data_IF_681415776998
#
_entry.id   IF_681415776998
#
_cell.length_a   1.000
_cell.length_b   1.000
_cell.length_c   1.000
_cell.angle_alpha   90.00
_cell.angle_beta   90.00
_cell.angle_gamma   90.00
#
_symmetry.space_group_name_H-M   'P 1'
#
loop_
_entity.id
_entity.type
_entity.pdbx_description
1 polymer ?
#
# COMPACT_ATOMS: atom_id res chain seq x y z
N UNK A 1 38.13 -0.35 -3.01
CA UNK A 1 37.50 0.69 -2.94
C UNK A 1 37.58 1.92 -1.64
N UNK A 2 38.00 2.81 -1.72
CA UNK A 2 38.14 3.82 -0.69
C UNK A 2 36.78 4.11 0.30
N UNK A 3 36.89 3.77 1.10
CA UNK A 3 35.29 3.81 2.01
C UNK A 3 35.60 5.05 2.60
N UNK A 4 36.62 5.53 2.99
CA UNK A 4 36.69 6.98 3.55
C UNK A 4 36.23 8.19 2.73
N UNK A 5 36.87 8.02 1.48
CA UNK A 5 36.50 9.25 0.60
C UNK A 5 34.75 9.34 0.29
N UNK A 6 34.33 8.08 0.22
CA UNK A 6 32.71 7.55 0.03
C UNK A 6 32.10 8.56 1.01
N UNK A 7 32.47 8.33 2.44
CA UNK A 7 31.73 8.54 3.60
C UNK A 7 31.63 10.37 3.58
N UNK A 8 32.78 10.91 3.01
CA UNK A 8 32.82 12.65 3.52
C UNK A 8 31.66 13.04 2.29
N UNK A 9 31.70 12.14 0.99
CA UNK A 9 29.82 12.57 0.25
C UNK A 9 28.90 12.17 0.59
N UNK A 10 29.00 11.68 0.81
CA UNK A 10 27.47 10.71 1.60
C UNK A 10 26.98 11.20 2.50
N UNK A 11 27.79 11.62 3.99
CA UNK A 11 27.22 12.59 4.66
C UNK A 11 26.52 13.97 4.18
N UNK A 12 26.66 14.33 3.21
CA UNK A 12 25.93 15.69 2.67
C UNK A 12 24.26 14.76 1.79
N UNK A 13 24.04 13.60 1.94
CA UNK A 13 22.96 13.34 0.92
C UNK A 13 21.99 12.46 2.66
N UNK A 14 21.12 12.87 3.44
CA UNK A 14 20.61 12.21 4.19
C UNK A 14 19.67 10.75 3.99
N UNK A 15 19.29 10.90 2.84
CA UNK A 15 19.22 9.36 1.44
C UNK A 15 19.58 8.04 1.83
N UNK A 16 21.11 8.84 1.87
CA UNK A 16 22.43 7.57 2.03
C UNK A 16 22.52 6.90 3.24
N UNK A 17 21.70 5.39 3.27
CA UNK A 17 21.94 4.97 4.96
C UNK A 17 23.32 4.29 5.30
N UNK A 18 23.97 3.59 3.77
CA UNK A 18 25.33 3.28 4.43
C UNK A 18 26.14 3.24 3.09
N UNK A 19 27.68 2.91 3.44
CA UNK A 19 28.76 2.92 2.48
C UNK A 19 29.39 1.45 3.19
N UNK A 20 29.02 0.54 1.91
CA UNK A 20 29.24 -0.97 2.19
C UNK A 20 30.25 -0.80 0.94
N UNK A 21 31.76 -1.85 1.69
CA UNK A 21 32.79 -2.12 0.31
C UNK A 21 32.66 -3.45 0.47
N UNK A 22 32.47 -4.52 1.09
CA UNK A 22 32.41 -5.79 1.59
C UNK A 22 30.74 -6.08 1.44
N UNK A 23 30.73 -7.45 0.86
CA UNK A 23 29.26 -8.06 1.12
C UNK A 23 28.75 -8.23 2.31
N UNK A 24 29.55 -9.15 3.05
CA UNK A 24 29.64 -9.77 4.51
C UNK A 24 28.72 -8.26 5.08
N UNK A 25 29.33 -7.08 4.97
CA UNK A 25 28.98 -6.32 5.81
C UNK A 25 27.42 -5.92 5.14
N UNK A 26 27.36 -6.21 3.69
CA UNK A 26 26.48 -5.57 3.37
C UNK A 26 24.76 -7.01 3.65
N UNK A 27 25.03 -8.23 3.49
CA UNK A 27 24.16 -9.09 4.38
C UNK A 27 24.09 -8.77 5.54
N UNK A 28 25.40 -8.60 6.41
CA UNK A 28 24.83 -8.35 8.38
C UNK A 28 23.95 -7.18 8.38
N UNK A 29 23.98 -5.94 7.49
CA UNK A 29 23.02 -4.78 7.61
C UNK A 29 21.84 -5.36 7.48
N UNK A 30 21.13 -5.82 5.93
CA UNK A 30 20.15 -6.32 5.45
C UNK A 30 19.42 -7.23 6.60
N UNK A 31 20.45 -8.57 7.57
CA UNK A 31 20.01 -9.02 8.48
C UNK A 31 19.27 -8.29 9.67
N UNK A 32 20.18 -7.55 10.16
CA UNK A 32 19.92 -6.63 10.99
C UNK A 32 18.16 -5.98 10.63
N UNK A 33 18.71 -4.90 9.49
CA UNK A 33 17.25 -4.45 9.12
C UNK A 33 16.14 -5.48 9.21
N UNK A 34 16.56 -6.61 8.95
CA UNK A 34 15.27 -7.63 8.83
C UNK A 34 14.74 -8.07 9.77
N UNK A 35 15.93 -8.34 11.03
CA UNK A 35 15.74 -8.68 12.05
C UNK A 35 14.38 -7.40 12.88
N UNK A 36 14.81 -6.45 12.89
CA UNK A 36 14.35 -4.98 13.41
C UNK A 36 13.03 -4.90 12.82
N UNK A 37 12.74 -5.22 11.68
CA UNK A 37 11.46 -5.64 11.08
C UNK A 37 10.35 -6.37 11.24
N UNK A 38 11.01 -7.96 11.61
CA UNK A 38 10.24 -8.69 12.34
C UNK A 38 10.03 -9.04 13.78
N UNK A 39 10.84 -8.01 14.66
CA UNK A 39 10.53 -7.85 16.10
C UNK A 39 9.40 -7.08 15.73
N UNK A 40 8.67 -6.06 14.83
CA UNK A 40 7.65 -5.53 14.53
C UNK A 40 6.61 -6.55 13.96
N UNK A 41 5.52 -7.78 14.57
CA UNK A 41 5.01 -7.87 13.75
C UNK A 41 3.99 -7.37 12.93
N UNK A 42 4.04 -6.28 13.22
CA UNK A 42 2.76 -5.19 12.71
C UNK A 42 2.95 -5.02 11.58
N UNK A 43 2.39 -4.72 10.43
CA UNK A 43 2.49 -3.76 9.02
C UNK A 43 3.26 -2.38 9.40
N UNK A 44 4.64 -2.67 8.87
CA UNK A 44 5.48 -1.36 8.78
C UNK A 44 5.84 -0.69 9.89
N UNK A 45 7.31 -1.27 10.54
CA UNK A 45 7.60 -0.47 11.32
C UNK A 45 7.95 1.13 10.78
N UNK A 46 7.33 1.88 11.74
CA UNK A 46 7.17 3.16 11.51
C UNK A 46 8.34 4.03 12.72
N UNK A 47 9.67 4.41 11.88
CA UNK A 47 10.26 4.94 13.23
C UNK A 47 9.53 6.04 13.25
N UNK A 48 8.58 6.41 14.18
CA UNK A 48 8.37 7.46 15.06
C UNK A 48 9.37 8.27 15.71
N UNK A 49 10.30 7.57 16.31
CA UNK A 49 11.08 8.40 17.19
C UNK A 49 12.38 8.52 16.82
N UNK A 50 12.78 9.20 15.64
CA UNK A 50 13.86 10.27 15.19
C UNK A 50 13.59 11.39 16.06
N UNK A 51 14.44 11.43 17.68
CA UNK A 51 14.54 12.25 18.17
C UNK A 51 15.48 13.17 17.96
N UNK A 52 14.86 14.43 17.57
CA UNK A 52 16.36 15.70 17.30
C UNK A 52 15.51 16.44 16.53
N UNK A 53 14.49 16.70 15.19
CA UNK A 53 14.12 17.72 14.84
C UNK A 53 12.39 17.74 14.82
N UNK A 54 11.61 18.76 14.57
CA UNK A 54 10.53 19.36 14.57
C UNK A 54 10.01 18.23 13.90
N UNK A 55 8.33 17.95 13.70
CA UNK A 55 7.74 17.27 13.51
C UNK A 55 7.14 17.21 12.06
N UNK A 56 8.18 18.10 11.15
CA UNK A 56 8.46 18.68 9.80
C UNK A 56 8.86 16.73 8.95
N UNK A 57 9.22 16.12 9.78
CA UNK A 57 10.34 14.73 9.30
C UNK A 57 9.11 13.68 9.48
N UNK A 58 8.12 13.76 9.75
CA UNK A 58 7.32 12.16 9.75
C UNK A 58 6.01 12.75 8.60
N UNK A 59 5.71 12.16 7.30
CA UNK A 59 4.81 12.51 6.45
C UNK A 59 3.28 12.01 7.34
N UNK A 60 2.57 13.28 7.48
CA UNK A 60 1.44 13.06 8.46
C UNK A 60 0.42 11.68 6.93
N UNK A 61 0.89 12.20 6.27
CA UNK A 61 -0.50 11.39 5.30
C UNK A 61 -0.25 10.02 5.21
N UNK A 62 1.08 9.70 5.55
CA UNK A 62 1.48 8.11 5.51
C UNK A 62 1.04 7.85 6.77
N UNK A 63 1.33 8.27 7.68
CA UNK A 63 0.65 8.09 9.25
C UNK A 63 -0.65 7.43 9.23
N UNK A 64 -1.38 9.19 8.25
CA UNK A 64 -2.76 8.59 8.18
C UNK A 64 -3.32 7.48 7.56
N UNK A 65 -2.33 7.08 6.49
CA UNK A 65 -2.48 6.19 5.50
C UNK A 65 -2.72 4.45 6.34
N UNK A 66 -1.06 4.70 7.24
CA UNK A 66 -1.04 3.39 8.17
C UNK A 66 -2.09 3.34 8.91
N UNK A 67 -2.88 4.08 9.60
CA UNK A 67 -4.22 4.21 10.69
C UNK A 67 -5.25 3.68 10.26
N UNK A 68 -5.28 3.89 8.76
CA UNK A 68 -6.46 4.17 8.61
C UNK A 68 -6.43 2.37 7.26
N UNK A 69 -5.46 2.03 7.14
CA UNK A 69 -5.07 0.42 6.55
C UNK A 69 -5.61 -0.19 7.58
N UNK A 70 -5.01 -0.14 8.83
CA UNK A 70 -4.83 -0.85 9.95
C UNK A 70 -6.83 -1.21 10.55
N UNK A 71 -7.04 0.59 10.46
CA UNK A 71 -8.28 0.28 10.85
C UNK A 71 -9.47 -0.83 10.28
N UNK A 72 -9.32 -0.03 9.02
CA UNK A 72 -9.96 -0.96 7.38
C UNK A 72 -9.87 -2.86 7.69
N UNK A 73 -8.55 -2.91 8.17
CA UNK A 73 -8.29 -4.53 8.15
C UNK A 73 -8.96 -5.09 9.06
N UNK A 74 -8.98 -4.71 10.80
CA UNK A 74 -9.58 -5.39 11.80
C UNK A 74 -11.58 -4.50 11.68
N UNK A 75 -11.80 -3.93 10.61
CA UNK A 75 -13.61 -4.05 10.48
C UNK A 75 -13.80 -5.08 9.61
N UNK A 76 -14.52 -5.85 10.13
CA UNK A 76 -15.44 -7.16 10.14
C UNK A 76 -16.22 -6.55 8.88
N UNK A 77 -16.18 -7.32 7.14
CA UNK A 77 -16.82 -7.41 6.12
C UNK A 77 -18.08 -8.00 6.07
N UNK A 78 -19.38 -7.53 5.83
CA UNK A 78 -20.69 -8.20 5.51
C UNK A 78 -21.36 -7.98 4.29
N UNK A 79 -21.82 -9.51 3.40
CA UNK A 79 -22.08 -9.66 2.18
C UNK A 79 -22.64 -8.42 1.79
N UNK A 80 -23.11 -7.84 2.80
CA UNK A 80 -24.10 -6.29 1.85
C UNK A 80 -22.88 -5.20 1.59
N UNK A 81 -21.62 -5.03 2.25
CA UNK A 81 -20.67 -4.23 1.42
C UNK A 81 -19.97 -4.56 0.06
N UNK A 82 -20.36 -6.09 0.06
CA UNK A 82 -19.91 -6.28 -1.18
C UNK A 82 -21.27 -5.99 -2.62
N UNK A 83 -22.54 -5.93 -2.24
CA UNK A 83 -23.63 -6.19 -2.84
C UNK A 83 -23.79 -4.55 -2.91
N UNK A 84 -23.29 -3.76 -2.20
CA UNK A 84 -23.73 -2.43 -2.33
C UNK A 84 -22.02 -1.98 -3.39
N UNK A 85 -21.11 -2.14 -3.09
CA UNK A 85 -19.74 -1.97 -4.19
C UNK A 85 -20.62 -2.10 -5.19
N UNK A 86 -20.62 -3.48 -5.93
CA UNK A 86 -21.32 -3.70 -6.91
C UNK A 86 -22.39 -3.05 -7.78
N UNK A 87 -23.61 -2.47 -6.89
CA UNK A 87 -24.60 -1.28 -7.13
C UNK A 87 -24.15 -0.39 -7.42
N UNK A 88 -23.39 0.79 -6.67
CA UNK A 88 -22.45 1.23 -7.46
C UNK A 88 -21.52 1.64 -8.27
N UNK A 89 -20.72 0.48 -8.75
CA UNK A 89 -19.95 0.26 -9.75
C UNK A 89 -20.80 -0.23 -11.43
N UNK A 90 -22.06 -0.22 -10.91
CA UNK A 90 -23.57 -0.77 -12.65
C UNK A 90 -23.49 0.66 -12.57
N UNK A 91 -24.52 1.60 -11.71
CA UNK A 91 -24.70 2.87 -12.00
C UNK A 91 -23.27 3.67 -12.63
N UNK A 92 -22.33 3.57 -12.02
CA UNK A 92 -20.97 4.75 -12.23
C UNK A 92 -20.63 3.82 -13.90
N UNK A 93 -20.79 2.72 -14.08
CA UNK A 93 -20.39 2.42 -15.46
C UNK A 93 -21.67 1.93 -16.81
N UNK A 94 -22.73 2.26 -16.24
CA UNK A 94 -23.87 2.70 -16.91
C UNK A 94 -23.79 2.71 -17.94
N UNK A 95 -24.43 2.54 -19.45
CA UNK A 95 -24.33 2.58 -20.77
C UNK A 95 -22.81 2.12 -21.28
N UNK A 96 -22.06 2.10 -20.29
CA UNK A 96 -21.02 1.31 -20.74
C UNK A 96 -20.73 -0.02 -20.86
N UNK A 97 -21.44 -0.84 -22.44
CA UNK A 97 -21.48 -2.94 -22.40
C UNK A 97 -20.51 -3.29 -22.13
N UNK A 98 -19.11 -2.42 -22.57
CA UNK A 98 -17.71 -3.65 -21.97
C UNK A 98 -17.12 -3.54 -20.32
N UNK A 99 -18.12 -2.56 -20.27
CA UNK A 99 -17.85 -2.28 -18.78
C UNK A 99 -18.87 -2.95 -17.46
N UNK A 100 -19.72 -3.21 -18.06
CA UNK A 100 -20.92 -4.26 -17.93
C UNK A 100 -20.68 -5.54 -18.11
N UNK A 101 -20.11 -6.20 -18.81
CA UNK A 101 -19.77 -7.12 -19.30
C UNK A 101 -18.32 -7.85 -18.13
N UNK A 102 -17.22 -6.91 -18.14
CA UNK A 102 -16.71 -7.05 -16.92
C UNK A 102 -17.19 -7.27 -15.79
N UNK A 103 -18.13 -6.41 -15.33
CA UNK A 103 -18.75 -6.15 -13.92
C UNK A 103 -19.45 -7.42 -13.84
N UNK A 104 -19.93 -8.09 -14.53
CA UNK A 104 -21.09 -10.02 -14.35
C UNK A 104 -19.84 -10.59 -14.80
N UNK A 105 -19.11 -10.27 -15.07
CA UNK A 105 -17.73 -11.61 -15.40
C UNK A 105 -17.14 -11.40 -13.81
N UNK A 106 -16.51 -10.64 -13.11
CA UNK A 106 -16.33 -10.36 -12.07
C UNK A 106 -17.55 -10.98 -10.77
N UNK A 107 -18.67 -10.33 -11.04
CA UNK A 107 -19.61 -10.60 -9.95
C UNK A 107 -19.80 -12.01 -9.54
N UNK A 108 -19.58 -13.00 -11.08
CA UNK A 108 -19.76 -14.45 -10.95
C UNK A 108 -18.36 -15.25 -10.81
N UNK A 109 -17.42 -14.43 -11.10
CA UNK A 109 -16.13 -15.51 -10.84
C UNK A 109 -15.17 -14.75 -10.06
N UNK A 110 -15.11 -13.86 -9.10
CA UNK A 110 -14.16 -13.34 -8.18
C UNK A 110 -13.82 -14.31 -7.40
N UNK A 111 -12.56 -14.34 -7.11
CA UNK A 111 -11.88 -14.64 -6.13
C UNK A 111 -10.88 -14.37 -5.63
N UNK A 112 -10.16 -14.37 -4.61
CA UNK A 112 -9.73 -13.30 -3.49
C UNK A 112 -7.80 -13.81 -4.06
N UNK A 113 -7.81 -15.23 -4.29
CA UNK A 113 -6.76 -15.54 -5.27
C UNK A 113 -6.80 -15.02 -6.21
N UNK A 114 -7.39 -14.06 -7.24
CA UNK A 114 -7.07 -13.84 -8.17
C UNK A 114 -7.29 -12.20 -8.33
N UNK A 115 -7.74 -11.42 -6.96
CA UNK A 115 -7.46 -10.21 -6.44
C UNK A 115 -6.81 -9.01 -7.48
N UNK A 116 -5.61 -9.56 -7.65
CA UNK A 116 -4.21 -9.19 -8.51
C UNK A 116 -4.64 -9.41 -9.58
N UNK A 117 -4.98 -10.12 -10.39
CA UNK A 117 -5.55 -10.70 -12.38
C UNK A 117 -6.04 -9.64 -12.24
N UNK A 118 -7.30 -9.50 -11.71
CA UNK A 118 -8.35 -7.79 -11.42
C UNK A 118 -8.04 -6.82 -11.65
N UNK A 119 -6.73 -6.59 -10.51
CA UNK A 119 -6.35 -5.32 -10.51
C UNK A 119 -5.41 -4.78 -11.76
N UNK A 120 -5.11 -6.39 -12.75
CA UNK A 120 -3.62 -5.58 -13.24
C UNK A 120 -4.29 -5.72 -14.83
N UNK A 121 -6.07 -5.86 -15.24
CA UNK A 121 -6.44 -6.44 -16.14
C UNK A 121 -7.30 -4.94 -16.15
N UNK A 122 -6.97 -4.28 -17.70
CA UNK A 122 -7.88 -3.04 -18.05
C UNK A 122 -9.18 -3.52 -17.91
N UNK A 123 -9.87 -2.93 -16.64
CA UNK A 123 -11.14 -3.27 -16.19
C UNK A 123 -11.27 -2.63 -15.27
N UNK A 124 -13.16 -2.09 -15.45
CA UNK A 124 -13.91 -1.49 -14.00
C UNK A 124 -12.86 -1.39 -12.77
N UNK A 125 -12.76 -2.91 -12.11
CA UNK A 125 -11.67 -2.67 -11.31
C UNK A 125 -10.47 -2.19 -10.87
N UNK A 126 -9.79 -2.18 -12.05
CA UNK A 126 -8.39 -1.66 -11.74
C UNK A 126 -8.63 -0.16 -11.81
N UNK A 127 -9.97 0.27 -12.61
CA UNK A 127 -9.93 2.33 -12.88
C UNK A 127 -10.76 2.17 -11.37
N UNK A 128 -11.70 1.89 -11.23
CA UNK A 128 -12.47 2.32 -9.93
C UNK A 128 -11.84 2.28 -8.66
N UNK A 129 -10.77 1.33 -8.10
CA UNK A 129 -9.77 1.31 -7.34
C UNK A 129 -8.46 2.37 -7.23
N UNK A 130 -8.18 2.82 -8.49
CA UNK A 130 -7.11 3.80 -9.00
C UNK A 130 -8.11 4.87 -8.51
N UNK A 131 -8.85 5.34 -8.72
CA UNK A 131 -9.89 6.49 -8.95
C UNK A 131 -10.02 6.86 -7.26
N UNK A 132 -10.75 5.93 -6.93
CA UNK A 132 -10.79 6.09 -5.28
C UNK A 132 -9.74 6.32 -4.36
N UNK A 133 -8.82 5.19 -4.76
CA UNK A 133 -7.38 5.97 -4.14
C UNK A 133 -6.82 7.34 -4.34
N UNK A 134 -6.82 7.94 -5.49
CA UNK A 134 -6.74 9.35 -5.98
C UNK A 134 -7.63 10.06 -5.19
N UNK A 135 -9.20 9.90 -5.26
CA UNK A 135 -10.16 11.02 -4.82
C UNK A 135 -10.15 10.39 -2.87
N UNK A 136 -9.54 9.69 -2.55
CA UNK A 136 -8.96 9.28 -0.81
C UNK A 136 -10.48 9.08 -0.47
N UNK A 137 -11.52 8.43 -1.55
CA UNK A 137 -12.82 8.29 -0.87
C UNK A 137 -13.23 7.17 -0.18
N UNK A 138 -12.96 7.70 1.24
CA UNK A 138 -13.32 6.58 2.39
C UNK A 138 -14.25 5.57 2.04
N UNK A 139 -15.33 6.05 2.18
CA UNK A 139 -16.52 5.21 2.41
C UNK A 139 -16.28 3.83 0.93
N UNK A 140 -15.45 4.40 0.15
CA UNK A 140 -15.42 3.29 -1.13
C UNK A 140 -14.55 2.42 -1.18
N UNK A 141 -13.04 2.93 -0.60
CA UNK A 141 -11.98 2.19 -0.04
C UNK A 141 -12.28 1.16 1.14
N UNK A 142 -13.21 2.06 2.11
CA UNK A 142 -14.02 0.35 2.92
C UNK A 142 -15.02 -0.36 2.12
N UNK A 143 -15.63 -0.32 1.26
CA UNK A 143 -16.36 -1.02 0.51
C UNK A 143 -15.23 -2.35 -0.09
N UNK A 144 -14.22 -1.64 -0.81
CA UNK A 144 -13.35 -2.13 -1.26
C UNK A 144 -12.56 -3.21 -0.70
N UNK A 145 -12.10 -3.27 0.71
CA UNK A 145 -11.95 -4.30 1.65
C UNK A 145 -12.01 -5.47 1.71
N UNK A 146 -13.06 -5.61 0.76
CA UNK A 146 -13.37 -7.63 1.50
C UNK A 146 -13.18 -8.06 0.09
N UNK A 147 -12.37 -7.64 -1.01
CA UNK A 147 -12.36 -8.07 -2.01
C UNK A 147 -10.73 -8.70 -2.40
#
# INVERSE_FOLDING_TARGET
MDKQRHKLWANKFPKVKAIITQVDELISCIKVDHNILKIVEEPLAINIFTTGTSTGGVNGQFIFSQVLIDCLLRLKSTSKDQTELITICKKVYEGNTFEMTNLHEFENKYSPTKALWWYTRDTFFFKAINAVLRSENIHMIFLFRQF
#
